data_IF_228484602633
#
_entry.id   IF_228484602633
#
_cell.length_a   1.000
_cell.length_b   1.000
_cell.length_c   1.000
_cell.angle_alpha   90.00
_cell.angle_beta   90.00
_cell.angle_gamma   90.00
#
_symmetry.space_group_name_H-M   'P 1'
#
loop_
_entity.id
_entity.type
_entity.pdbx_description
1 polymer ?
#
# COMPACT_ATOMS: atom_id res chain seq x y z
N UNK A 1 8.05 13.43 2.35
CA UNK A 1 6.95 12.61 2.08
C UNK A 1 7.61 11.34 2.99
N UNK A 2 7.70 10.54 3.88
CA UNK A 2 8.23 9.94 4.54
C UNK A 2 7.20 8.23 4.53
N UNK A 3 7.75 7.50 3.60
CA UNK A 3 7.10 6.49 3.13
C UNK A 3 7.97 5.50 4.55
N UNK A 4 6.86 4.44 5.43
CA UNK A 4 7.90 3.38 6.47
C UNK A 4 6.93 2.18 5.69
N UNK A 5 8.18 1.31 5.50
CA UNK A 5 8.03 -0.32 5.29
C UNK A 5 7.60 -0.88 6.79
N UNK A 6 6.37 -0.97 6.83
CA UNK A 6 5.55 -1.41 8.09
C UNK A 6 6.04 -3.18 8.20
N UNK A 7 6.39 -3.86 7.11
CA UNK A 7 7.51 -5.21 7.65
C UNK A 7 8.19 -5.02 7.73
N UNK A 8 9.26 -3.86 7.68
CA UNK A 8 10.44 -4.08 8.34
C UNK A 8 10.21 -3.67 10.08
N UNK A 9 9.07 -3.58 10.93
CA UNK A 9 9.15 -3.06 11.99
C UNK A 9 9.22 -4.13 12.96
N UNK A 10 9.97 -4.54 13.76
CA UNK A 10 10.60 -5.74 14.78
C UNK A 10 9.50 -6.29 15.85
N UNK A 11 8.63 -5.03 16.16
CA UNK A 11 7.93 -5.09 17.74
C UNK A 11 6.64 -5.40 16.62
N UNK A 12 5.48 -6.93 16.32
CA UNK A 12 5.15 -6.97 16.02
C UNK A 12 3.71 -6.99 16.93
N UNK A 13 3.50 -6.96 18.06
CA UNK A 13 2.33 -6.10 19.06
C UNK A 13 1.92 -4.75 18.38
N UNK A 14 2.84 -3.93 18.42
CA UNK A 14 2.87 -2.81 17.77
C UNK A 14 2.07 -2.66 16.35
N UNK A 15 2.56 -3.66 15.57
CA UNK A 15 2.13 -3.80 13.90
C UNK A 15 0.77 -4.19 14.19
N UNK A 16 0.71 -5.06 14.79
CA UNK A 16 -0.95 -6.07 15.08
C UNK A 16 -1.79 -4.30 15.48
N UNK A 17 -1.39 -3.77 16.51
CA UNK A 17 -2.31 -2.94 16.68
C UNK A 17 -2.51 -1.65 16.16
N UNK A 18 -1.53 -1.12 14.91
CA UNK A 18 -1.53 -0.23 14.19
C UNK A 18 -2.55 -0.87 12.87
N UNK A 19 -2.02 -1.90 12.33
CA UNK A 19 -3.11 -2.69 11.55
C UNK A 19 -4.60 -2.87 12.18
N UNK A 20 -5.08 -3.21 13.63
CA UNK A 20 -6.53 -3.38 13.68
C UNK A 20 -7.11 -1.93 14.20
N UNK A 21 -6.39 -0.71 13.96
CA UNK A 21 -6.91 1.07 14.27
C UNK A 21 -7.22 1.05 12.73
N UNK A 22 -6.03 0.66 11.26
CA UNK A 22 -6.32 0.79 10.79
C UNK A 22 -7.93 0.01 10.02
N UNK A 23 -7.91 -0.88 9.91
CA UNK A 23 -9.12 -1.52 9.55
C UNK A 23 -10.69 -1.29 10.03
N UNK A 24 -10.70 -0.60 11.53
CA UNK A 24 -11.45 -0.40 12.33
C UNK A 24 -11.50 1.49 11.45
N UNK A 25 -11.18 2.07 11.17
CA UNK A 25 -11.10 3.31 10.25
C UNK A 25 -11.40 3.03 9.06
N UNK A 26 -11.10 2.19 8.68
CA UNK A 26 -11.99 1.76 6.96
C UNK A 26 -13.36 1.19 7.43
N UNK A 27 -13.73 0.43 7.98
CA UNK A 27 -14.75 -0.03 8.75
C UNK A 27 -15.88 1.28 8.92
N UNK A 28 -15.52 2.18 9.45
CA UNK A 28 -16.05 3.35 10.25
C UNK A 28 -16.14 4.54 8.94
N UNK A 29 -15.33 4.08 7.55
CA UNK A 29 -15.35 5.36 6.35
C UNK A 29 -14.74 6.23 6.83
N UNK A 30 -13.75 6.17 7.56
CA UNK A 30 -12.64 7.71 8.53
C UNK A 30 -11.70 7.81 7.16
N UNK A 31 -11.10 6.54 6.72
CA UNK A 31 -10.12 6.64 5.63
C UNK A 31 -11.24 5.67 4.57
N UNK A 32 -10.51 5.77 3.18
CA UNK A 32 -10.69 5.06 1.93
C UNK A 32 -9.41 5.07 1.07
N UNK A 33 -8.67 4.17 1.22
CA UNK A 33 -7.92 3.66 0.39
C UNK A 33 -7.83 4.05 -1.16
N UNK A 34 -7.17 5.02 -1.59
CA UNK A 34 -7.03 4.76 -3.11
C UNK A 34 -5.68 4.00 -4.08
N UNK A 35 -6.86 2.97 -4.84
CA UNK A 35 -5.51 2.13 -5.70
C UNK A 35 -5.65 3.01 -7.19
N UNK A 36 -4.29 3.10 -7.54
CA UNK A 36 -4.37 4.18 -8.18
C UNK A 36 -4.28 3.06 -9.63
N UNK A 37 -3.34 2.01 -9.65
CA UNK A 37 -2.95 1.13 -10.49
C UNK A 37 -3.25 -0.17 -10.15
N UNK A 38 -3.75 -0.89 -11.10
CA UNK A 38 -3.31 -2.53 -10.71
C UNK A 38 -2.26 -3.13 -11.90
N UNK A 39 -1.17 -3.74 -12.01
CA UNK A 39 -0.05 -4.24 -12.83
C UNK A 39 -0.21 -5.73 -12.93
N UNK A 40 -0.52 -6.43 -13.93
CA UNK A 40 0.20 -8.29 -13.72
C UNK A 40 1.21 -8.15 -13.57
N UNK A 41 1.49 -9.34 -12.54
CA UNK A 41 2.80 -9.57 -11.80
C UNK A 41 4.11 -9.54 -13.23
N UNK A 42 3.89 -9.80 -14.03
CA UNK A 42 5.08 -10.15 -15.10
C UNK A 42 5.28 -8.54 -15.55
N UNK A 43 4.24 -7.74 -15.53
CA UNK A 43 4.74 -6.31 -15.69
C UNK A 43 5.10 -5.08 -14.24
N UNK A 44 5.97 -6.17 -13.61
CA UNK A 44 6.46 -5.37 -12.12
C UNK A 44 7.55 -4.37 -12.45
N UNK A 45 8.59 -4.53 -14.01
CA UNK A 45 8.94 -3.77 -14.19
C UNK A 45 8.19 -2.18 -14.94
N UNK A 46 7.19 -2.62 -15.20
CA UNK A 46 6.53 -1.27 -15.85
C UNK A 46 6.13 -0.44 -14.29
N UNK A 47 5.52 -1.09 -13.45
CA UNK A 47 4.62 -0.68 -11.75
C UNK A 47 6.03 0.39 -11.34
N UNK A 48 7.14 -0.11 -11.19
CA UNK A 48 8.06 0.76 -10.64
C UNK A 48 8.66 1.39 -12.08
N UNK A 49 8.70 1.72 -13.23
CA UNK A 49 8.65 3.15 -13.46
C UNK A 49 7.78 3.68 -13.51
N UNK A 50 6.53 3.15 -13.35
CA UNK A 50 5.24 4.20 -13.37
C UNK A 50 4.99 4.72 -11.40
N UNK A 51 5.83 4.05 -10.81
CA UNK A 51 6.15 4.87 -9.38
C UNK A 51 7.42 6.25 -9.59
N UNK A 52 8.40 5.85 -10.40
CA UNK A 52 9.72 6.52 -10.86
C UNK A 52 9.57 7.90 -11.11
N UNK A 53 8.73 7.79 -12.20
CA UNK A 53 8.08 8.45 -13.01
C UNK A 53 7.54 9.30 -12.21
N UNK A 54 6.75 9.47 -10.83
CA UNK A 54 5.72 10.21 -10.05
C UNK A 54 4.41 10.22 -10.39
N UNK A 55 4.57 9.36 -11.26
CA UNK A 55 2.54 9.10 -12.20
C UNK A 55 1.73 8.88 -11.06
N UNK A 56 1.41 8.26 -10.19
CA UNK A 56 0.78 7.35 -8.94
C UNK A 56 0.34 8.44 -8.30
N UNK A 57 -1.07 8.58 -8.25
CA UNK A 57 -2.00 9.26 -6.89
C UNK A 57 -2.22 8.47 -6.17
N UNK A 58 -1.93 7.68 -5.62
CA UNK A 58 -1.98 6.72 -4.32
C UNK A 58 -1.33 5.09 -4.58
N UNK A 59 -2.21 4.12 -4.16
CA UNK A 59 -1.68 2.75 -4.31
C UNK A 59 -1.52 1.99 -5.74
N UNK A 60 -0.16 1.55 -6.11
CA UNK A 60 0.06 0.59 -6.92
C UNK A 60 -0.05 -0.40 -6.87
N UNK A 61 -0.64 -1.48 -7.25
CA UNK A 61 -0.45 -2.87 -6.71
C UNK A 61 -0.11 -4.59 -8.08
N UNK A 62 0.22 -4.95 -7.71
CA UNK A 62 0.65 -6.55 -8.31
C UNK A 62 -0.62 -7.20 -8.31
N UNK A 63 -1.19 -7.63 -9.65
CA UNK A 63 -2.09 -9.09 -9.37
C UNK A 63 -1.53 -10.35 -9.85
N UNK A 64 -1.24 -10.67 -9.22
CA UNK A 64 -0.77 -12.23 -9.27
C UNK A 64 -1.89 -13.50 -9.49
N UNK A 65 -3.55 -13.18 -10.22
CA UNK A 65 -4.26 -14.39 -10.63
C UNK A 65 -4.02 -14.15 -11.83
#
# INVERSE_FOLDING_TARGET
>A
MFGIHLGRWKNWERLDKARKDLMGWIDEGKINPHVDKVFPSEKAAEAHHYIQDRKNIGKVLLSFD
#
